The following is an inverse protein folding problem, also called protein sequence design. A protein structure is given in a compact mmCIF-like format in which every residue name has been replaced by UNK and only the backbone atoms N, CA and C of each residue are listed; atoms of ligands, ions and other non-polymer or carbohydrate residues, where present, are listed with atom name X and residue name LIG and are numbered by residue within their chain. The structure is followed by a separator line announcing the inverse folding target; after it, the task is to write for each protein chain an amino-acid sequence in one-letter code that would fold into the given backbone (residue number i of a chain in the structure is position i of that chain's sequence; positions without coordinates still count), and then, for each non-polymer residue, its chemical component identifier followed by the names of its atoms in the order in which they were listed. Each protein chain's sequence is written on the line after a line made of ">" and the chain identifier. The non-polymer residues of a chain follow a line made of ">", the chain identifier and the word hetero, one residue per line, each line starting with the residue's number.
data_IF_961786011993
#
_entry.id   IF_961786011993
#
_cell.length_a   1.000
_cell.length_b   1.000
_cell.length_c   1.000
_cell.angle_alpha   90.00
_cell.angle_beta   90.00
_cell.angle_gamma   90.00
#
_symmetry.space_group_name_H-M   'P 1'
#
loop_
_entity.id
_entity.type
_entity.pdbx_description
1 polymer ?
#
# COMPACT_ATOMS: atom_id res chain seq x y z
N UNK A 1 -7.81 16.97 4.05
CA UNK A 1 -6.65 16.00 4.52
C UNK A 1 -5.42 16.72 5.39
N UNK A 2 -5.11 17.77 4.91
CA UNK A 2 -4.13 18.99 6.01
C UNK A 2 -4.31 18.63 7.52
N UNK A 3 -5.27 19.33 7.43
CA UNK A 3 -6.07 19.80 8.73
C UNK A 3 -6.23 18.25 9.51
N UNK A 4 -7.10 17.11 8.87
CA UNK A 4 -7.57 15.61 9.69
C UNK A 4 -6.17 15.16 10.15
N UNK A 5 -5.30 14.83 9.22
CA UNK A 5 -4.24 14.58 9.38
C UNK A 5 -3.06 14.90 10.60
N UNK A 6 -3.14 16.27 10.85
CA UNK A 6 -2.48 16.73 12.48
C UNK A 6 -3.18 17.33 12.97
N UNK A 7 -4.15 17.00 13.09
CA UNK A 7 -5.44 17.72 14.08
C UNK A 7 -6.79 16.99 13.90
N UNK A 8 -8.00 17.62 14.19
CA UNK A 8 -9.04 16.98 14.47
C UNK A 8 -9.27 16.11 15.48
N UNK A 9 -10.36 15.01 15.67
CA UNK A 9 -10.51 13.67 16.85
C UNK A 9 -9.58 12.85 16.88
N UNK A 10 -8.92 12.54 15.66
CA UNK A 10 -8.02 11.03 15.33
C UNK A 10 -6.88 11.76 15.39
N UNK A 11 -5.89 13.01 15.21
CA UNK A 11 -4.76 13.31 14.98
C UNK A 11 -3.47 12.47 14.70
N UNK A 12 -4.03 11.55 13.43
CA UNK A 12 -3.47 10.72 12.73
C UNK A 12 -1.94 10.76 12.92
N UNK A 13 -1.20 11.87 12.30
CA UNK A 13 0.22 12.04 12.63
C UNK A 13 1.05 11.76 13.45
N UNK A 14 0.45 12.14 15.29
CA UNK A 14 0.72 11.99 16.43
C UNK A 14 1.03 10.35 16.42
N UNK A 15 0.46 9.55 15.70
CA UNK A 15 0.85 7.98 16.22
C UNK A 15 1.02 7.00 15.11
N UNK A 16 0.72 7.34 13.91
CA UNK A 16 0.40 6.48 12.55
C UNK A 16 1.83 6.71 11.73
N UNK A 17 2.97 6.10 11.74
CA UNK A 17 4.52 5.99 11.38
C UNK A 17 3.86 6.43 9.84
N UNK A 18 3.09 5.39 9.11
CA UNK A 18 2.64 5.71 7.71
C UNK A 18 1.45 5.79 7.45
N UNK A 19 1.00 6.46 6.15
CA UNK A 19 0.09 7.11 5.73
C UNK A 19 0.03 6.92 4.36
N UNK A 20 -1.86 6.94 3.87
CA UNK A 20 -1.42 6.69 2.30
C UNK A 20 -3.06 7.74 1.93
N UNK A 21 -2.55 8.14 0.20
CA UNK A 21 -3.66 9.30 0.09
C UNK A 21 -3.67 9.22 -1.23
N UNK A 22 -4.52 9.55 -2.15
CA UNK A 22 -5.00 9.50 -3.50
C UNK A 22 -4.28 10.82 -3.85
N UNK A 23 -4.03 10.26 -5.18
CA UNK A 23 -2.69 11.53 -5.95
C UNK A 23 -3.83 12.30 -6.65
N UNK A 24 -4.78 12.01 -6.65
CA UNK A 24 -6.37 12.62 -7.51
C UNK A 24 -6.18 14.74 -7.34
N UNK A 25 -5.91 14.82 -5.92
CA UNK A 25 -5.66 16.20 -6.05
C UNK A 25 -4.09 16.66 -6.67
N UNK A 26 -3.21 15.99 -7.47
CA UNK A 26 -2.25 16.53 -7.59
C UNK A 26 -1.11 16.91 -6.45
N UNK A 27 -0.04 17.23 -6.76
CA UNK A 27 1.08 17.17 -6.39
C UNK A 27 1.14 18.02 -4.87
N UNK A 28 0.11 18.79 -4.71
CA UNK A 28 -0.42 19.67 -3.32
C UNK A 28 -0.51 18.75 -2.10
N UNK A 29 -1.07 17.19 -2.17
CA UNK A 29 -1.31 16.89 -1.54
C UNK A 29 -0.24 16.43 -0.53
N UNK A 30 0.83 15.91 -1.36
CA UNK A 30 2.28 15.22 -0.96
C UNK A 30 2.95 16.74 -0.28
N UNK A 31 3.17 17.65 -0.62
CA UNK A 31 3.10 19.09 0.13
C UNK A 31 2.52 19.43 1.38
N UNK A 32 1.36 19.11 1.42
CA UNK A 32 0.64 19.47 2.65
C UNK A 32 0.76 18.66 4.08
N UNK A 33 0.68 16.92 3.47
CA UNK A 33 0.59 16.54 4.60
C UNK A 33 2.43 16.32 5.04
N UNK A 34 3.31 16.34 3.88
CA UNK A 34 4.66 16.78 4.46
C UNK A 34 5.25 17.76 5.66
N UNK A 35 3.97 19.15 5.09
CA UNK A 35 4.66 20.18 6.31
C UNK A 35 3.77 19.96 8.09
N UNK A 36 2.48 19.10 7.83
CA UNK A 36 2.57 18.15 9.08
C UNK A 36 3.59 18.14 9.87
N UNK A 37 4.01 16.99 9.41
CA UNK A 37 5.30 15.74 9.49
C UNK A 37 6.30 16.81 10.32
N UNK A 38 6.60 17.87 9.62
CA UNK A 38 7.97 18.79 10.23
C UNK A 38 7.55 18.91 11.62
N UNK A 39 6.80 18.86 12.16
CA UNK A 39 6.92 19.27 14.21
C UNK A 39 6.59 17.78 14.63
N UNK A 40 6.89 17.10 13.77
CA UNK A 40 6.39 15.37 14.31
C UNK A 40 8.32 14.81 14.82
N UNK A 41 8.78 14.50 15.89
CA UNK A 41 10.14 13.96 15.95
C UNK A 41 10.49 12.76 15.15
N UNK A 42 10.10 12.15 15.14
CA UNK A 42 9.69 10.59 14.62
C UNK A 42 9.49 10.54 13.02
N UNK A 43 10.26 9.57 12.37
CA UNK A 43 9.68 9.48 10.86
C UNK A 43 8.41 9.57 10.64
N UNK A 44 8.16 9.97 9.43
CA UNK A 44 6.75 9.47 8.48
C UNK A 44 7.15 9.30 7.33
N UNK A 45 6.27 8.51 6.87
CA UNK A 45 6.23 7.89 5.07
C UNK A 45 5.15 8.02 4.78
N UNK A 46 4.92 8.63 3.48
CA UNK A 46 3.17 8.63 2.64
C UNK A 46 3.56 6.95 1.91
N UNK A 47 2.31 6.40 1.16
CA UNK A 47 2.33 5.73 0.57
C UNK A 47 1.62 6.82 -0.96
N UNK A 48 1.45 6.42 -2.28
CA UNK A 48 0.62 7.11 -3.08
C UNK A 48 -0.41 6.05 -3.34
N UNK A 49 -1.74 6.00 -3.64
CA UNK A 49 -2.35 4.84 -3.99
C UNK A 49 -2.46 4.79 -6.00
N UNK A 50 -2.03 3.83 -6.06
CA UNK A 50 -1.78 4.12 -7.71
C UNK A 50 -2.67 3.25 -7.95
N UNK A 51 -3.09 1.89 -7.46
CA UNK A 51 -4.24 1.11 -8.23
C UNK A 51 -4.88 0.13 -6.66
N UNK A 52 -6.09 0.06 -7.25
CA UNK A 52 -7.33 -0.32 -6.21
C UNK A 52 -7.30 -1.60 -6.38
N UNK A 53 -8.20 -2.46 -5.60
CA UNK A 53 -8.30 -3.93 -6.06
C UNK A 53 -9.99 -4.14 -6.10
N UNK A 54 -10.67 -3.05 -6.26
CA UNK A 54 -12.45 -3.02 -6.78
C UNK A 54 -12.38 -3.25 -7.71
N UNK A 55 -13.25 -3.89 -8.77
CA UNK A 55 -13.53 -4.19 -10.41
C UNK A 55 -14.41 -2.77 -10.81
N UNK A 56 -13.39 -2.17 -11.78
CA UNK A 56 -14.03 -0.83 -12.13
C UNK A 56 -13.33 0.44 -11.69
N UNK A 57 -12.44 0.09 -10.95
CA UNK A 57 -12.13 1.56 -10.47
C UNK A 57 -11.40 2.02 -11.65
N UNK A 58 -11.02 3.33 -11.00
CA UNK A 58 -9.88 4.65 -11.74
C UNK A 58 -8.65 4.40 -11.57
N UNK A 59 -8.31 3.93 -10.91
CA UNK A 59 -6.80 3.67 -10.64
C UNK A 59 -6.24 2.65 -11.81
N UNK A 60 -4.77 2.86 -11.35
CA UNK A 60 -4.05 2.23 -12.83
C UNK A 60 -3.69 2.97 -14.27
N UNK A 61 -2.85 1.92 -15.20
CA UNK A 61 -2.72 2.83 -16.56
C UNK A 61 -1.98 4.39 -16.30
N UNK A 62 -2.85 5.27 -17.17
CA UNK A 62 -2.15 6.36 -17.16
C UNK A 62 -2.31 7.68 -15.73
N UNK A 63 -3.03 6.93 -14.37
CA UNK A 63 -3.44 7.28 -12.97
C UNK A 63 -2.25 7.11 -12.47
N UNK A 64 -1.67 6.11 -12.82
CA UNK A 64 -0.57 5.65 -12.07
C UNK A 64 0.38 6.22 -12.72
N UNK A 65 1.19 6.03 -13.52
CA UNK A 65 2.06 6.95 -14.11
C UNK A 65 2.48 8.24 -13.68
N UNK A 66 1.22 8.68 -13.49
CA UNK A 66 0.94 10.18 -13.37
C UNK A 66 1.35 10.56 -11.65
N UNK A 67 0.93 9.12 -10.91
CA UNK A 67 0.99 9.06 -9.50
C UNK A 67 2.46 8.86 -9.42
N UNK A 68 3.19 7.86 -10.03
CA UNK A 68 4.43 7.70 -9.99
C UNK A 68 5.85 8.92 -10.09
N UNK A 69 5.56 9.97 -10.84
CA UNK A 69 5.64 10.98 -11.85
C UNK A 69 5.51 12.04 -10.14
N UNK A 70 4.40 12.23 -9.35
CA UNK A 70 4.45 12.73 -7.87
C UNK A 70 5.04 12.06 -7.24
N UNK A 71 5.09 10.75 -7.03
CA UNK A 71 5.80 10.66 -5.84
C UNK A 71 7.80 10.79 -6.08
N UNK A 72 8.06 10.64 -7.62
CA UNK A 72 9.32 11.30 -7.62
C UNK A 72 9.96 12.66 -7.33
N UNK A 73 8.64 13.81 -6.88
CA UNK A 73 8.95 15.36 -6.93
C UNK A 73 9.53 15.54 -4.92
N UNK A 74 9.08 14.43 -4.67
CA UNK A 74 9.93 13.89 -3.00
C UNK A 74 9.79 12.85 -2.59
N UNK A 75 11.21 12.29 -2.88
CA UNK A 75 11.19 10.56 -2.68
C UNK A 75 11.58 10.55 -0.90
N UNK A 76 11.98 12.16 -0.33
CA UNK A 76 12.09 11.57 1.08
C UNK A 76 10.98 11.85 2.29
N UNK A 77 10.07 11.91 1.13
CA UNK A 77 8.48 11.63 2.41
C UNK A 77 7.95 10.37 1.51
N UNK A 78 7.69 10.80 0.47
CA UNK A 78 6.75 9.31 -0.29
C UNK A 78 7.58 8.25 -0.47
N UNK A 79 7.34 6.82 0.28
CA UNK A 79 8.25 5.87 0.56
C UNK A 79 7.92 4.85 -0.82
N UNK A 80 6.55 4.90 -0.78
CA UNK A 80 6.06 4.02 -2.32
C UNK A 80 4.58 3.85 -1.97
N UNK A 81 3.77 2.87 -2.65
CA UNK A 81 2.05 3.05 -3.29
C UNK A 81 1.64 2.05 -2.61
N UNK A 82 0.10 2.21 -2.77
CA UNK A 82 -0.80 0.92 -2.60
C UNK A 82 -0.98 0.41 -3.85
N UNK A 83 -1.13 -0.68 -4.14
CA UNK A 83 -0.87 -0.86 -5.88
C UNK A 83 -1.28 -2.28 -6.21
N UNK A 84 -1.49 -2.52 -7.37
CA UNK A 84 -2.11 -4.28 -7.19
C UNK A 84 -0.93 -5.38 -8.13
N UNK A 85 0.27 -4.43 -8.25
CA UNK A 85 1.19 -4.97 -9.22
C UNK A 85 2.65 -4.00 -8.84
N UNK A 86 3.79 -4.55 -9.06
CA UNK A 86 5.45 -4.14 -8.74
C UNK A 86 5.13 -2.61 -9.83
N UNK A 87 5.72 -1.49 -9.61
CA UNK A 87 5.77 -0.59 -10.30
C UNK A 87 6.91 -0.59 -10.47
N UNK A 88 7.46 0.47 -12.12
CA UNK A 88 8.54 0.79 -12.59
C UNK A 88 9.58 1.81 -11.45
N UNK A 89 10.38 0.85 -11.26
CA UNK A 89 11.70 2.09 -10.42
C UNK A 89 12.72 2.19 -11.73
N UNK A 90 12.99 3.01 -11.42
CA UNK A 90 14.57 3.58 -11.89
C UNK A 90 15.45 3.05 -11.50
N UNK A 91 16.47 2.99 -11.72
CA UNK A 91 18.16 2.72 -11.26
C UNK A 91 18.56 3.09 -9.44
N UNK A 92 18.19 4.11 -9.41
CA UNK A 92 18.49 4.80 -7.77
C UNK A 92 17.05 4.79 -7.49
N UNK A 93 15.88 3.98 -7.58
CA UNK A 93 14.90 4.07 -6.80
C UNK A 93 14.33 2.76 -6.70
N UNK A 94 13.42 2.53 -4.97
CA UNK A 94 13.23 1.39 -4.67
C UNK A 94 12.01 1.46 -3.20
N UNK A 95 11.17 1.52 -4.28
CA UNK A 95 9.65 1.70 -4.17
C UNK A 95 8.84 0.77 -3.69
N UNK A 96 8.25 0.86 -2.20
CA UNK A 96 7.57 0.10 -1.44
C UNK A 96 6.25 -0.42 -1.87
N UNK A 97 5.95 -1.73 -2.60
CA UNK A 97 4.55 -1.74 -3.08
C UNK A 97 3.90 -2.53 -1.59
N UNK A 98 2.52 -1.87 -0.90
CA UNK A 98 1.98 -2.28 -0.31
C UNK A 98 0.40 -2.71 -0.91
N UNK A 99 0.13 -3.89 -1.29
CA UNK A 99 -1.11 -4.07 -1.77
C UNK A 99 -2.46 -5.16 -0.95
N UNK A 100 -3.40 -4.31 -1.32
CA UNK A 100 -4.62 -4.44 -0.72
C UNK A 100 -5.38 -5.97 -1.40
N UNK A 101 -6.45 -6.20 -1.12
CA UNK A 101 -7.44 -7.23 -1.98
C UNK A 101 -6.39 -8.78 -1.68
N UNK A 102 -6.31 -8.90 -0.83
CA UNK A 102 -5.56 -10.59 -0.04
C UNK A 102 -6.44 -11.25 0.28
N UNK A 103 -6.58 -12.27 0.19
CA UNK A 103 -6.98 -13.54 0.86
C UNK A 103 -6.99 -15.20 0.37
N UNK A 104 -6.83 -16.02 1.41
CA UNK A 104 -6.39 -16.60 1.48
C UNK A 104 -7.06 -17.65 0.40
N UNK A 105 -8.46 -18.38 0.89
CA UNK A 105 -9.47 -19.06 -0.10
C UNK A 105 -10.50 -18.30 -0.64
N UNK A 106 -10.66 -16.78 -0.64
CA UNK A 106 -11.83 -15.76 -1.50
C UNK A 106 -11.37 -15.74 -2.87
N UNK A 107 -11.99 -15.37 -3.89
CA UNK A 107 -11.97 -14.87 -5.29
C UNK A 107 -12.31 -13.63 -5.35
N UNK A 108 -13.22 -13.04 -4.46
CA UNK A 108 -14.14 -11.51 -4.24
C UNK A 108 -15.46 -11.72 -3.20
N UNK A 109 -16.19 -11.06 -3.79
CA UNK A 109 -17.45 -10.68 -2.80
C UNK A 109 -18.21 -9.89 -3.43
N UNK A 110 -19.73 -9.67 -3.44
CA UNK A 110 -20.69 -9.19 -3.93
C UNK A 110 -20.34 -7.75 -4.34
N UNK A 111 -20.08 -6.90 -3.76
CA UNK A 111 -19.49 -5.34 -4.03
C UNK A 111 -18.53 -5.47 -5.17
N UNK A 112 -17.98 -6.47 -5.76
CA UNK A 112 -16.72 -5.74 -6.84
C UNK A 112 -15.50 -6.11 -5.82
N UNK A 113 -15.11 -6.36 -4.82
CA UNK A 113 -13.43 -6.67 -4.36
C UNK A 113 -13.26 -7.93 -4.59
N UNK A 114 -12.02 -7.78 -5.65
CA UNK A 114 -11.28 -8.90 -6.30
C UNK A 114 -10.15 -9.28 -5.26
N UNK A 115 -10.26 -10.65 -4.93
CA UNK A 115 -8.88 -11.01 -4.49
C UNK A 115 -7.95 -11.54 -4.83
N UNK A 116 -6.67 -12.06 -4.51
CA UNK A 116 -5.31 -12.48 -4.64
C UNK A 116 -4.98 -13.37 -3.62
N UNK A 117 -3.86 -14.28 -3.64
CA UNK A 117 -3.60 -15.26 -2.97
C UNK A 117 -2.39 -14.48 -2.35
N UNK A 118 -2.08 -15.00 -1.03
CA UNK A 118 -0.09 -13.66 -0.86
C UNK A 118 1.03 -14.26 -1.81
N UNK A 119 0.58 -15.60 -2.48
CA UNK A 119 1.86 -16.30 -3.29
C UNK A 119 1.72 -15.45 -4.91
N UNK A 120 0.72 -15.07 -5.03
CA UNK A 120 0.32 -14.43 -6.47
C UNK A 120 0.91 -13.14 -6.37
N UNK A 121 0.34 -11.82 -5.05
CA UNK A 121 0.89 -10.57 -4.75
C UNK A 121 2.57 -10.70 -4.64
N UNK A 122 3.38 -11.74 -3.93
CA UNK A 122 4.61 -11.70 -3.19
C UNK A 122 5.38 -11.75 -4.52
N UNK A 123 4.60 -13.33 -4.91
CA UNK A 123 5.33 -13.80 -5.41
C UNK A 123 5.81 -13.43 -7.13
N UNK A 124 4.73 -13.33 -7.67
CA UNK A 124 4.30 -13.60 -9.06
C UNK A 124 4.01 -12.17 -9.52
N UNK A 125 3.88 -11.06 -8.67
CA UNK A 125 3.24 -9.36 -9.04
C UNK A 125 4.61 -8.97 -8.59
N UNK A 126 5.32 -9.11 -7.25
CA UNK A 126 6.46 -8.54 -7.22
C UNK A 126 6.32 -7.57 -5.96
N UNK A 127 5.04 -7.41 -5.13
CA UNK A 127 4.60 -6.42 -4.64
C UNK A 127 5.38 -6.86 -3.00
N UNK A 128 5.81 -5.77 -2.18
CA UNK A 128 6.65 -6.38 -0.86
C UNK A 128 5.76 -6.64 0.58
N UNK A 129 4.54 -5.74 0.50
CA UNK A 129 3.85 -5.96 1.75
C UNK A 129 2.05 -6.43 1.35
N UNK A 130 1.56 -7.49 1.29
CA UNK A 130 -0.03 -8.09 1.70
C UNK A 130 -0.35 -6.96 2.81
N UNK A 131 -2.05 -6.41 2.68
CA UNK A 131 -2.77 -5.77 3.31
C UNK A 131 -4.01 -6.54 3.51
N UNK A 132 -4.10 -7.11 4.79
CA UNK A 132 -5.35 -8.24 4.69
C UNK A 132 -6.53 -7.44 5.98
N UNK A 133 -7.60 -7.30 5.70
CA UNK A 133 -8.59 -6.86 6.57
C UNK A 133 -9.46 -7.63 6.90
N UNK A 134 -10.39 -7.87 6.31
CA UNK A 134 -11.69 -9.35 6.47
C UNK A 134 -11.52 -10.29 6.52
N UNK A 135 -10.14 -10.90 6.01
CA UNK A 135 -9.62 -12.40 5.33
C UNK A 135 -9.45 -12.44 7.13
N UNK A 136 -9.14 -11.57 8.03
CA UNK A 136 -8.44 -11.69 9.16
C UNK A 136 -9.14 -11.50 10.06
N UNK A 137 -9.70 -10.32 10.62
CA UNK A 137 -10.58 -9.63 11.33
C UNK A 137 -12.27 -10.57 11.31
N UNK A 138 -12.55 -11.17 10.77
CA UNK A 138 -14.21 -12.05 10.33
C UNK A 138 -13.37 -13.21 11.12
N UNK A 139 -12.35 -13.85 10.75
CA UNK A 139 -12.04 -15.26 10.78
C UNK A 139 -12.66 -15.80 12.71
N UNK A 140 -12.51 -16.80 12.78
CA UNK A 140 -12.86 -17.41 13.80
C UNK A 140 -11.79 -17.25 14.97
N UNK A 141 -10.80 -17.01 14.61
CA UNK A 141 -8.90 -17.02 15.56
C UNK A 141 -8.56 -16.22 14.58
N UNK A 142 -8.55 -15.22 14.51
CA UNK A 142 -7.75 -13.86 14.06
C UNK A 142 -6.48 -13.49 13.88
N UNK A 143 -5.88 -14.12 15.11
CA UNK A 143 -4.65 -14.69 15.74
C UNK A 143 -4.05 -15.13 14.44
N UNK A 144 -4.68 -16.42 14.90
CA UNK A 144 -3.52 -17.93 14.14
C UNK A 144 -4.08 -17.82 12.36
N UNK A 145 -4.90 -17.01 12.01
CA UNK A 145 -5.46 -16.82 10.84
C UNK A 145 -4.39 -15.55 10.27
N UNK A 146 -4.05 -14.55 11.09
CA UNK A 146 -2.89 -13.69 10.83
C UNK A 146 -1.80 -14.24 10.55
N UNK A 147 -1.35 -15.52 11.38
CA UNK A 147 -0.28 -15.75 11.32
C UNK A 147 0.35 -16.78 9.95
N UNK A 148 -1.12 -17.44 9.80
CA UNK A 148 -1.11 -17.87 8.64
C UNK A 148 -0.90 -17.34 7.17
N UNK A 149 -1.71 -15.64 6.79
CA UNK A 149 -1.13 -14.44 6.13
C UNK A 149 0.42 -14.42 5.89
N UNK A 150 0.90 -14.45 6.93
CA UNK A 150 2.20 -13.92 7.53
C UNK A 150 3.30 -15.16 6.86
N UNK A 151 2.89 -16.53 7.48
CA UNK A 151 3.94 -17.49 6.38
C UNK A 151 3.82 -17.53 5.33
N UNK A 152 2.77 -17.75 5.04
CA UNK A 152 2.51 -17.83 3.40
C UNK A 152 3.24 -16.42 2.49
N UNK A 153 3.10 -15.43 2.76
CA UNK A 153 3.46 -14.52 2.34
C UNK A 153 5.14 -14.24 2.47
N UNK A 154 5.45 -14.65 3.41
CA UNK A 154 6.91 -14.93 3.88
C UNK A 154 7.82 -16.12 2.71
N UNK A 155 7.01 -17.28 3.04
CA UNK A 155 7.12 -18.29 1.88
C UNK A 155 7.13 -17.91 0.48
N UNK A 156 6.19 -17.36 -0.13
CA UNK A 156 6.16 -16.05 -1.13
C UNK A 156 7.67 -15.41 -1.29
N UNK A 157 7.62 -14.59 -0.83
CA UNK A 157 8.69 -13.81 -0.72
C UNK A 157 10.53 -14.67 -0.63
N UNK A 158 10.53 -16.12 -0.12
CA UNK A 158 11.76 -16.39 -0.31
C UNK A 158 11.96 -17.14 -1.53
N UNK A 159 10.36 -17.66 -2.09
CA UNK A 159 10.46 -18.39 -3.53
C UNK A 159 10.88 -17.03 -4.46
N UNK A 160 10.79 -16.06 -4.19
CA UNK A 160 10.85 -14.94 -4.96
C UNK A 160 12.33 -14.58 -5.24
N UNK A 161 12.73 -14.59 -4.10
CA UNK A 161 14.66 -14.56 -3.70
C UNK A 161 15.32 -15.59 -4.65
N UNK A 162 14.32 -16.73 -4.45
CA UNK A 162 15.32 -18.18 -4.83
C UNK A 162 15.41 -17.57 -6.48
N UNK A 163 14.05 -17.12 -7.19
CA UNK A 163 14.19 -17.67 -8.72
C UNK A 163 14.66 -16.02 -9.11
N UNK A 164 15.32 -15.21 -8.48
CA UNK A 164 16.00 -14.07 -8.50
C UNK A 164 15.27 -12.79 -9.16
N UNK A 165 14.03 -12.63 -8.88
CA UNK A 165 13.25 -11.67 -9.10
C UNK A 165 13.22 -10.72 -8.05
#
# INVERSE_FOLDING_TARGET
>A
VKAQYGGGVYNIASWAHITNAHSVPGPGIIAGLKEVTATIPAPRGLLLLGEMSSKGNLGGGEYLSKTLEMARMDPGFVMGFIAQTAVENREDEDWIVMTPGVNLGRKGDGLGQQYNTPDRVVRVKGCDVIIVGRGIIGAEDPRATAEEYRKTAWEAYEKRVEEGR
#
